data_IF_179111257920
#
_entry.id   IF_179111257920
#
_cell.length_a   1.000
_cell.length_b   1.000
_cell.length_c   1.000
_cell.angle_alpha   90.00
_cell.angle_beta   90.00
_cell.angle_gamma   90.00
#
_symmetry.space_group_name_H-M   'P 1'
#
loop_
_entity.id
_entity.type
_entity.pdbx_description
1 polymer ?
#
# COMPACT_ATOMS: atom_id res chain seq x y z
N UNK A 1 4.04 11.49 -2.31
CA UNK A 1 3.74 10.19 -2.55
C UNK A 1 5.00 9.67 -3.06
N UNK A 2 5.51 8.63 -2.84
CA UNK A 2 6.62 8.01 -3.21
C UNK A 2 6.73 7.04 -4.69
N UNK A 3 7.27 6.89 -5.17
CA UNK A 3 7.20 6.00 -6.42
C UNK A 3 8.73 5.18 -6.22
N UNK A 4 8.67 4.03 -6.24
CA UNK A 4 9.39 3.30 -5.97
C UNK A 4 10.53 3.08 -6.97
N UNK A 5 10.14 2.74 -8.57
CA UNK A 5 10.86 2.69 -9.70
C UNK A 5 11.85 1.11 -9.49
N UNK A 6 12.18 0.68 -8.31
CA UNK A 6 13.28 -0.39 -8.15
C UNK A 6 11.95 -1.15 -6.97
N UNK A 7 12.10 -2.68 -7.42
CA UNK A 7 11.47 -3.66 -6.28
C UNK A 7 12.66 -3.95 -6.30
N UNK A 8 13.83 -4.49 -6.40
CA UNK A 8 14.87 -5.20 -6.03
C UNK A 8 16.79 -4.49 -6.26
N UNK A 9 16.92 -4.28 -5.67
CA UNK A 9 17.09 -3.71 -3.91
C UNK A 9 16.15 -2.71 -4.15
N UNK A 10 15.76 -2.58 -2.74
CA UNK A 10 14.35 -1.94 -2.63
C UNK A 10 14.89 -0.70 -1.57
N UNK A 11 14.58 0.52 -2.13
CA UNK A 11 15.14 1.53 -1.16
C UNK A 11 14.42 1.69 0.56
N UNK A 12 14.82 0.82 1.15
CA UNK A 12 13.77 1.09 2.39
C UNK A 12 14.43 2.43 3.32
N UNK A 13 15.66 3.07 2.73
CA UNK A 13 15.75 4.14 4.08
C UNK A 13 15.05 5.46 3.00
N UNK A 14 14.40 5.63 1.95
CA UNK A 14 13.64 6.44 1.37
C UNK A 14 12.18 6.35 2.27
N UNK A 15 11.33 5.24 2.23
CA UNK A 15 10.39 4.98 3.23
C UNK A 15 10.23 5.22 4.29
N UNK A 16 11.22 4.94 5.31
CA UNK A 16 11.29 5.10 6.34
C UNK A 16 11.58 6.22 6.96
N UNK A 17 12.25 7.34 6.32
CA UNK A 17 12.22 8.41 6.32
C UNK A 17 11.39 9.13 6.11
N UNK A 18 10.37 8.62 4.90
CA UNK A 18 8.83 9.21 4.78
C UNK A 18 8.16 8.72 6.04
N UNK A 19 7.95 7.94 6.48
CA UNK A 19 7.13 7.66 7.27
C UNK A 19 7.17 7.75 8.98
N UNK A 20 8.62 8.42 8.68
CA UNK A 20 8.97 8.82 10.54
C UNK A 20 8.68 10.07 10.10
N UNK A 21 8.30 11.16 9.07
CA UNK A 21 7.98 12.24 8.82
C UNK A 21 6.22 12.13 8.95
N UNK A 22 5.97 11.38 8.73
CA UNK A 22 4.03 11.52 8.25
C UNK A 22 3.36 10.75 9.30
N UNK A 23 3.93 9.86 10.11
CA UNK A 23 3.69 8.88 11.01
C UNK A 23 2.70 7.90 10.63
N UNK A 24 2.43 7.61 8.85
CA UNK A 24 0.82 6.71 8.40
C UNK A 24 1.57 6.34 7.32
N UNK A 25 1.50 5.46 6.60
CA UNK A 25 1.61 4.75 5.24
C UNK A 25 0.54 4.05 4.74
N UNK A 26 0.86 4.28 3.64
CA UNK A 26 -0.54 3.45 2.34
C UNK A 26 0.22 3.12 1.16
N UNK A 27 0.17 2.07 0.92
CA UNK A 27 0.78 0.95 -0.06
C UNK A 27 -0.45 0.81 -0.99
N UNK A 28 -0.12 1.60 -2.36
CA UNK A 28 -0.94 0.97 -3.48
C UNK A 28 0.00 0.10 -4.18
N UNK A 29 -0.51 -1.86 -4.77
CA UNK A 29 0.23 -2.61 -5.63
C UNK A 29 -0.65 -3.01 -6.12
N UNK A 30 -0.35 -3.45 -7.31
CA UNK A 30 -1.50 -4.30 -8.69
C UNK A 30 -1.32 -5.53 -8.46
N UNK A 31 -0.30 -6.47 -7.69
CA UNK A 31 -0.29 -7.67 -6.96
C UNK A 31 -1.34 -8.16 -6.07
N UNK A 32 -1.60 -9.34 -6.18
CA UNK A 32 -2.39 -9.92 -4.33
C UNK A 32 -1.78 -9.52 -3.65
N UNK A 33 -2.63 -9.33 -2.50
CA UNK A 33 -2.39 -9.53 -1.38
C UNK A 33 -1.44 -10.46 -0.55
N UNK A 34 -1.17 -11.65 -1.05
CA UNK A 34 -0.19 -12.59 -0.12
C UNK A 34 1.13 -12.59 -0.86
N UNK A 35 1.79 -12.47 -0.15
CA UNK A 35 3.44 -12.52 -0.60
C UNK A 35 4.03 -11.02 -1.63
N UNK A 36 3.49 -10.20 -1.49
CA UNK A 36 3.69 -9.33 -2.32
C UNK A 36 4.57 -8.06 -1.59
N UNK A 37 4.72 -7.35 -2.24
CA UNK A 37 5.84 -6.33 -2.27
C UNK A 37 5.45 -5.42 -0.98
N UNK A 38 4.26 -5.17 -1.21
CA UNK A 38 3.29 -4.13 0.06
C UNK A 38 3.73 -4.93 1.20
N UNK A 39 3.37 -6.62 1.13
CA UNK A 39 3.76 -7.47 2.29
C UNK A 39 5.27 -7.03 2.98
N UNK A 40 6.12 -7.17 2.19
CA UNK A 40 6.95 -6.63 2.56
C UNK A 40 8.29 -5.65 2.94
N UNK A 41 7.15 -4.64 2.61
CA UNK A 41 7.61 -3.01 2.86
C UNK A 41 6.98 -2.99 4.26
N UNK A 42 5.53 -3.56 4.34
CA UNK A 42 4.72 -3.70 5.51
C UNK A 42 5.83 -3.88 6.92
N UNK A 43 6.24 -5.56 6.60
CA UNK A 43 6.74 -5.90 7.22
C UNK A 43 8.36 -5.15 7.68
N UNK A 44 9.35 -4.61 7.15
CA UNK A 44 10.37 -3.67 6.68
C UNK A 44 9.90 -2.73 7.51
N UNK A 45 8.97 -1.67 7.71
CA UNK A 45 8.42 -0.46 8.43
C UNK A 45 7.86 -0.90 9.88
N UNK A 46 7.59 -2.09 9.85
CA UNK A 46 6.95 -2.44 11.26
C UNK A 46 8.34 -2.79 11.95
N UNK A 47 9.32 -3.44 11.43
CA UNK A 47 9.93 -4.00 12.11
C UNK A 47 11.26 -2.77 12.37
N UNK A 48 11.62 -1.61 11.67
CA UNK A 48 12.06 -0.54 11.61
C UNK A 48 12.05 1.38 12.36
N UNK A 49 10.54 1.14 12.33
CA UNK A 49 9.77 2.40 12.04
C UNK A 49 8.60 2.16 12.82
N UNK A 50 8.73 1.21 14.41
CA UNK A 50 6.92 0.85 14.52
C UNK A 50 6.51 1.89 15.52
N UNK A 51 7.17 2.39 16.23
CA UNK A 51 7.19 3.83 17.23
C UNK A 51 6.67 4.91 16.63
N UNK A 52 7.15 4.96 15.33
CA UNK A 52 6.43 5.95 14.61
C UNK A 52 4.78 6.08 14.09
N UNK A 53 4.40 4.99 13.94
CA UNK A 53 3.34 4.45 13.09
C UNK A 53 2.07 5.31 13.93
N UNK A 54 1.48 5.91 13.68
CA UNK A 54 -0.32 6.54 14.38
C UNK A 54 -1.18 5.31 14.31
N UNK A 55 -1.35 4.68 12.74
CA UNK A 55 -2.13 4.07 12.38
C UNK A 55 -1.54 2.37 11.72
N UNK A 56 -2.39 2.19 11.69
CA UNK A 56 -2.07 0.44 10.78
C UNK A 56 -2.08 0.96 9.08
N UNK A 57 -0.71 0.31 8.96
CA UNK A 57 -0.32 0.63 7.48
C UNK A 57 -1.38 -0.09 6.51
N UNK A 58 -1.75 0.80 5.70
CA UNK A 58 -2.90 0.17 4.40
C UNK A 58 -2.40 0.13 3.61
N UNK A 59 -2.86 -1.66 3.01
CA UNK A 59 -2.48 -2.17 1.63
C UNK A 59 -3.53 -2.07 0.57
N UNK A 60 -3.29 -1.58 -0.22
CA UNK A 60 -4.26 -1.14 -1.71
C UNK A 60 -3.38 -2.51 -2.78
N UNK A 61 -4.73 -3.57 -2.62
CA UNK A 61 -3.84 -4.67 -3.69
C UNK A 61 -5.32 -5.04 -4.77
N UNK A 62 -4.95 -5.72 -5.60
CA UNK A 62 -6.05 -6.94 -6.37
C UNK A 62 -6.59 -7.57 -5.32
N UNK A 63 -7.65 -7.77 -6.03
CA UNK A 63 -8.38 -9.12 -5.55
C UNK A 63 -7.24 -10.37 -5.23
N UNK A 64 -7.87 -10.84 -4.53
CA UNK A 64 -6.90 -12.75 -4.32
C UNK A 64 -7.69 -13.25 -5.08
N UNK A 65 -7.44 -13.04 -6.71
CA UNK A 65 -8.00 -13.90 -7.47
C UNK A 65 -7.42 -13.31 -9.00
N UNK A 66 -7.50 -15.20 -9.98
CA UNK A 66 -6.96 -14.18 -11.21
C UNK A 66 -7.36 -13.20 -12.11
N UNK A 67 -6.83 -12.63 -12.93
CA UNK A 67 -7.49 -11.82 -13.45
C UNK A 67 -8.58 -12.30 -14.60
N UNK A 68 -9.66 -11.31 -14.48
CA UNK A 68 -10.85 -11.71 -15.36
C UNK A 68 -10.26 -11.81 -17.15
N UNK A 69 -10.89 -12.20 -17.72
CA UNK A 69 -10.74 -11.90 -19.12
C UNK A 69 -11.38 -10.83 -19.66
N UNK A 70 -13.06 -11.03 -19.62
CA UNK A 70 -14.24 -10.08 -19.54
C UNK A 70 -13.25 -8.53 -19.29
N UNK A 71 -13.64 -7.81 -20.28
CA UNK A 71 -13.07 -6.25 -20.34
C UNK A 71 -13.86 -5.60 -18.79
N UNK A 72 -14.81 -5.71 -19.17
CA UNK A 72 -15.88 -5.40 -18.16
C UNK A 72 -15.16 -5.45 -16.38
N UNK A 73 -14.72 -6.66 -16.42
CA UNK A 73 -14.55 -7.11 -15.08
C UNK A 73 -13.28 -7.13 -14.68
N UNK A 74 -12.01 -7.23 -16.08
CA UNK A 74 -11.07 -6.39 -15.91
C UNK A 74 -10.57 -5.21 -15.35
N UNK A 75 -11.60 -4.18 -15.82
CA UNK A 75 -11.72 -3.12 -15.36
C UNK A 75 -12.34 -2.49 -13.84
N UNK A 76 -12.93 -3.47 -13.18
CA UNK A 76 -13.25 -3.51 -11.91
C UNK A 76 -11.99 -4.42 -11.02
N UNK A 77 -11.44 -4.99 -11.69
CA UNK A 77 -10.56 -6.22 -11.13
C UNK A 77 -9.07 -4.89 -10.34
N UNK A 78 -8.95 -4.05 -11.16
CA UNK A 78 -7.96 -2.79 -10.37
C UNK A 78 -8.74 -1.93 -9.43
N UNK A 79 -7.72 -1.73 -8.56
CA UNK A 79 -7.70 -0.21 -6.93
C UNK A 79 -8.37 0.48 -8.18
N UNK A 80 -9.29 0.94 -7.82
CA UNK A 80 -10.01 2.34 -8.24
C UNK A 80 -9.67 3.44 -7.31
N UNK A 81 -9.72 4.89 -7.58
CA UNK A 81 -9.46 6.49 -7.20
C UNK A 81 -10.23 6.72 -6.26
N UNK A 82 -11.10 5.97 -6.09
CA UNK A 82 -12.22 6.00 -5.01
C UNK A 82 -11.79 5.43 -3.63
N UNK A 83 -11.18 4.09 -3.64
CA UNK A 83 -11.03 3.01 -3.23
C UNK A 83 -9.46 3.55 -3.02
N UNK A 84 -8.56 4.24 -3.62
CA UNK A 84 -7.54 4.80 -2.62
C UNK A 84 -7.60 5.74 -1.96
N UNK A 85 -8.93 6.94 -2.12
CA UNK A 85 -8.92 7.92 -1.34
C UNK A 85 -9.58 7.61 0.00
N UNK A 86 -10.46 6.88 -0.40
CA UNK A 86 -11.19 5.57 1.41
C UNK A 86 -10.25 5.47 2.06
N UNK A 87 -9.23 4.73 1.52
CA UNK A 87 -8.35 3.81 2.58
C UNK A 87 -7.30 4.85 3.04
N UNK A 88 -7.24 6.10 2.21
CA UNK A 88 -6.33 6.91 3.09
C UNK A 88 -6.89 8.00 4.06
N UNK A 89 -8.37 8.21 3.64
CA UNK A 89 -8.98 8.71 4.99
C UNK A 89 -8.97 8.22 6.06
N UNK A 90 -9.33 7.02 5.61
CA UNK A 90 -9.52 5.58 6.70
C UNK A 90 -7.63 5.43 7.95
N UNK A 91 -6.89 6.22 7.27
CA UNK A 91 -5.39 5.97 7.91
C UNK A 91 -5.31 7.30 8.40
N UNK A 92 -5.91 8.05 7.69
CA UNK A 92 -5.82 9.31 8.89
C UNK A 92 -7.34 9.72 9.52
N UNK A 93 -7.97 8.43 10.00
CA UNK A 93 -8.90 8.70 11.01
C UNK A 93 -10.27 9.88 10.42
N UNK A 94 -10.37 10.20 9.41
CA UNK A 94 -11.28 10.90 8.76
C UNK A 94 -12.21 10.43 8.35
N UNK A 95 -13.83 10.87 8.31
CA UNK A 95 -15.01 10.53 8.05
C UNK A 95 -15.13 10.44 6.89
N UNK A 96 -15.02 8.42 6.18
CA UNK A 96 -15.44 8.45 5.02
C UNK A 96 -15.99 9.13 3.98
#
# INVERSE_FOLDING_TARGET
MIDLRTVRPLDYDMILNSVKKTNRLVILEEAWPFASVASEITYMVQQKAFDYLDAPIKRITTPDAPAPYSAALFAEWFPKLEKVKEEIKKAMYIKA
#
